data_IF_579854953138
#
_entry.id   IF_579854953138
#
_cell.length_a   1.000
_cell.length_b   1.000
_cell.length_c   1.000
_cell.angle_alpha   90.00
_cell.angle_beta   90.00
_cell.angle_gamma   90.00
#
_symmetry.space_group_name_H-M   'P 1'
#
loop_
_entity.id
_entity.type
_entity.pdbx_description
1 polymer ?
#
# COMPACT_ATOMS: atom_id res chain seq x y z
N UNK A 1 30.28 -33.71 -13.47
CA UNK A 1 28.72 -34.09 -12.30
C UNK A 1 27.59 -32.59 -13.19
N UNK A 2 27.07 -32.71 -13.64
CA UNK A 2 25.49 -31.90 -14.22
C UNK A 2 25.57 -31.27 -12.87
N UNK A 3 25.29 -29.96 -12.96
CA UNK A 3 24.83 -28.87 -12.42
C UNK A 3 23.59 -29.07 -11.51
N UNK A 4 22.71 -28.97 -10.89
CA UNK A 4 21.45 -29.05 -10.15
C UNK A 4 20.58 -27.90 -10.57
N UNK A 5 19.71 -28.29 -11.98
CA UNK A 5 19.41 -27.08 -12.57
C UNK A 5 18.25 -26.82 -11.22
N UNK A 6 18.04 -26.11 -10.44
CA UNK A 6 17.09 -25.26 -9.21
C UNK A 6 16.05 -25.09 -9.89
N UNK A 7 15.16 -25.08 -10.27
CA UNK A 7 13.82 -25.05 -10.92
C UNK A 7 13.33 -25.08 -9.20
N UNK A 8 13.86 -23.53 -9.66
CA UNK A 8 12.69 -22.42 -8.52
C UNK A 8 11.78 -22.25 -9.06
N UNK A 9 10.64 -22.84 -8.24
CA UNK A 9 9.03 -22.59 -8.21
C UNK A 9 8.73 -21.38 -9.24
N UNK A 10 8.30 -20.74 -10.10
CA UNK A 10 7.87 -19.70 -10.34
C UNK A 10 6.58 -18.94 -9.15
N UNK A 11 6.27 -20.04 -8.90
CA UNK A 11 4.86 -19.60 -7.92
C UNK A 11 5.55 -18.93 -6.41
N UNK A 12 6.86 -19.20 -6.48
CA UNK A 12 7.53 -18.72 -5.31
C UNK A 12 8.04 -17.79 -5.50
N UNK A 13 8.20 -17.30 -6.47
CA UNK A 13 8.48 -15.18 -6.70
C UNK A 13 7.12 -14.96 -6.92
N UNK A 14 6.23 -15.02 -7.34
CA UNK A 14 5.11 -14.64 -7.35
C UNK A 14 4.61 -14.61 -6.25
N UNK A 15 4.34 -15.39 -5.06
CA UNK A 15 3.81 -15.38 -3.58
C UNK A 15 5.08 -14.53 -2.89
N UNK A 16 6.16 -14.46 -2.87
CA UNK A 16 7.32 -13.28 -2.47
C UNK A 16 6.83 -11.89 -3.25
N UNK A 17 6.25 -11.83 -4.42
CA UNK A 17 6.34 -10.47 -4.76
C UNK A 17 5.02 -9.91 -4.29
N UNK A 18 3.92 -10.89 -4.21
CA UNK A 18 2.63 -10.28 -3.89
C UNK A 18 2.49 -10.49 -2.20
N UNK A 19 3.71 -11.60 -1.20
CA UNK A 19 3.45 -10.76 0.21
C UNK A 19 4.57 -9.50 -0.15
N UNK A 20 5.65 -8.96 -0.55
CA UNK A 20 6.02 -7.89 -0.76
C UNK A 20 5.42 -6.89 -1.04
N UNK A 21 4.38 -6.62 -2.27
CA UNK A 21 3.22 -5.87 -2.50
C UNK A 21 2.19 -5.63 -1.01
N UNK A 22 1.78 -6.81 -0.52
CA UNK A 22 1.30 -6.43 0.76
C UNK A 22 1.40 -5.86 1.70
N UNK A 23 3.03 -6.11 2.28
CA UNK A 23 3.81 -5.96 3.53
C UNK A 23 3.93 -4.38 3.38
N UNK A 24 4.28 -3.59 1.86
CA UNK A 24 4.51 -2.54 1.47
C UNK A 24 2.72 -1.28 1.69
N UNK A 25 2.03 -2.77 1.20
CA UNK A 25 0.99 -1.61 1.52
C UNK A 25 0.69 -1.54 2.96
N UNK A 26 0.91 -2.54 3.63
CA UNK A 26 0.54 -2.63 5.12
C UNK A 26 1.23 -1.27 6.09
N UNK A 27 2.83 -1.34 5.37
CA UNK A 27 3.72 -0.68 6.07
C UNK A 27 2.91 0.25 5.55
N UNK A 28 2.72 1.19 4.36
CA UNK A 28 2.38 2.01 3.41
C UNK A 28 0.76 3.07 4.32
N UNK A 29 0.14 2.16 5.06
CA UNK A 29 -1.07 2.55 5.54
C UNK A 29 -0.99 2.85 7.20
N UNK A 30 0.54 2.21 7.73
CA UNK A 30 0.54 2.77 9.24
C UNK A 30 1.69 4.03 8.82
N UNK A 31 2.71 4.37 7.81
CA UNK A 31 3.18 5.45 7.79
C UNK A 31 2.82 6.42 7.34
N UNK A 32 1.66 7.12 8.09
CA UNK A 32 0.91 8.73 7.84
C UNK A 32 1.97 9.80 8.16
N UNK A 33 2.63 10.30 6.79
CA UNK A 33 3.01 11.48 6.95
C UNK A 33 1.95 12.42 6.35
N UNK A 34 1.28 12.78 7.46
CA UNK A 34 0.35 13.84 7.24
C UNK A 34 0.53 15.00 6.59
N UNK A 35 1.82 15.10 6.44
CA UNK A 35 2.48 16.29 5.42
C UNK A 35 2.02 15.97 3.53
N UNK A 36 2.25 14.80 3.70
CA UNK A 36 2.16 14.61 1.60
C UNK A 36 0.75 14.28 1.40
N UNK A 37 -0.44 14.18 2.39
CA UNK A 37 -1.66 14.46 2.21
C UNK A 37 -2.10 15.92 1.79
N UNK A 38 -1.29 16.90 2.55
CA UNK A 38 -1.53 18.22 2.20
C UNK A 38 -0.67 18.53 0.63
N UNK A 39 0.12 18.21 0.36
CA UNK A 39 0.30 18.12 -0.50
C UNK A 39 0.03 17.71 -2.36
N UNK A 40 -1.10 16.69 -1.83
CA UNK A 40 -1.80 16.24 -2.76
C UNK A 40 -0.56 15.26 -3.00
N UNK A 41 -0.01 14.48 -2.56
CA UNK A 41 0.53 13.40 -2.88
C UNK A 41 0.16 11.88 -2.09
N UNK A 42 0.42 10.82 -2.63
CA UNK A 42 -0.43 9.75 -2.11
C UNK A 42 0.38 9.30 -1.11
N UNK A 43 -0.30 8.97 0.60
CA UNK A 43 0.52 8.70 1.53
C UNK A 43 0.83 7.52 1.30
N UNK A 44 0.32 6.39 0.25
CA UNK A 44 0.77 5.30 0.05
C UNK A 44 2.26 5.48 -0.48
N UNK A 45 2.25 5.32 -2.12
CA UNK A 45 3.96 5.84 -3.05
C UNK A 45 4.05 6.77 -3.00
N UNK A 46 4.27 7.86 -2.41
CA UNK A 46 4.57 9.69 -2.40
C UNK A 46 4.20 9.71 -4.07
N UNK A 47 3.83 9.30 -4.96
CA UNK A 47 3.13 9.94 -6.02
C UNK A 47 2.51 10.70 -6.25
N UNK A 48 2.56 11.65 -6.67
CA UNK A 48 1.98 13.23 -7.08
C UNK A 48 0.26 12.76 -7.27
N UNK A 49 -0.95 12.64 -6.34
CA UNK A 49 -2.14 12.55 -7.09
C UNK A 49 -2.76 14.13 -7.50
N UNK A 50 -2.17 15.21 -7.86
CA UNK A 50 -2.63 16.43 -8.07
C UNK A 50 -3.19 15.98 -9.70
N UNK A 51 -4.10 16.27 -9.76
CA UNK A 51 -5.00 15.91 -10.93
C UNK A 51 -5.81 14.70 -10.91
N UNK A 52 -5.83 13.31 -10.34
CA UNK A 52 -5.68 12.28 -10.32
C UNK A 52 -7.33 12.01 -10.11
N UNK A 53 -8.61 11.83 -11.51
CA UNK A 53 -9.51 11.87 -10.98
C UNK A 53 -9.94 10.37 -10.44
N UNK A 54 -9.44 9.36 -10.64
CA UNK A 54 -9.69 7.60 -10.84
C UNK A 54 -9.61 7.53 -9.21
N UNK A 55 -9.92 8.37 -7.95
CA UNK A 55 -9.59 8.49 -6.87
C UNK A 55 -9.23 7.09 -6.02
N UNK A 56 -8.36 6.36 -6.93
CA UNK A 56 -6.93 5.46 -6.75
C UNK A 56 -5.35 5.79 -7.24
N UNK A 57 -4.73 5.34 -6.63
CA UNK A 57 -3.27 5.89 -6.81
C UNK A 57 -2.65 4.91 -8.11
N UNK A 58 -2.47 5.11 -9.48
CA UNK A 58 -2.25 4.18 -10.69
C UNK A 58 -0.81 3.62 -10.55
N UNK A 59 0.00 3.84 -9.50
CA UNK A 59 1.11 3.03 -9.04
C UNK A 59 1.10 1.53 -7.87
N UNK A 60 0.14 2.55 -6.66
CA UNK A 60 0.41 1.68 -5.33
C UNK A 60 -1.53 0.49 -5.60
N UNK A 61 -2.33 1.42 -6.46
CA UNK A 61 -3.61 1.13 -6.05
C UNK A 61 -4.40 1.39 -4.96
N UNK A 62 -3.43 2.60 -4.43
CA UNK A 62 -4.37 2.65 -3.00
C UNK A 62 -5.65 4.08 -3.16
N UNK A 63 -6.88 3.99 -2.50
CA UNK A 63 -7.66 4.90 -2.49
C UNK A 63 -7.18 5.65 -1.99
N UNK A 64 -7.48 6.77 -3.10
CA UNK A 64 -7.61 8.44 -1.96
C UNK A 64 -8.61 8.94 -1.49
N UNK A 65 -8.20 8.87 -0.06
CA UNK A 65 -10.21 8.93 1.05
C UNK A 65 -9.79 8.22 1.95
N UNK A 66 -10.05 7.23 2.01
CA UNK A 66 -9.89 5.87 2.85
C UNK A 66 -9.49 6.06 4.32
N UNK A 67 -8.88 7.50 4.51
CA UNK A 67 -8.01 7.49 5.94
C UNK A 67 -9.04 8.89 6.84
N UNK A 68 -10.30 7.78 6.68
CA UNK A 68 -10.74 8.91 7.64
C UNK A 68 -12.34 8.17 8.17
N UNK A 69 -11.75 7.48 9.51
CA UNK A 69 -12.82 7.51 10.63
C UNK A 69 -12.76 5.97 10.91
N UNK A 70 -11.62 5.73 12.18
CA UNK A 70 -12.26 4.44 13.20
C UNK A 70 -11.77 5.00 14.76
N UNK A 71 -11.65 6.06 14.84
CA UNK A 71 -11.24 6.37 16.22
C UNK A 71 -12.55 7.48 17.02
N UNK A 72 -13.43 7.37 16.60
CA UNK A 72 -14.58 7.49 16.80
C UNK A 72 -15.72 6.54 17.40
N UNK A 73 -15.41 5.06 17.80
CA UNK A 73 -15.90 3.78 18.54
C UNK A 73 -14.98 3.68 19.83
N UNK A 74 -15.30 4.18 20.99
CA UNK A 74 -14.86 3.71 21.75
C UNK A 74 -14.88 4.22 23.47
N UNK A 75 -15.76 5.34 23.21
CA UNK A 75 -15.59 6.51 24.52
C UNK A 75 -17.03 6.85 24.54
N UNK A 76 -18.76 6.50 24.31
CA UNK A 76 -19.14 6.77 24.95
C UNK A 76 -20.59 5.70 25.36
N UNK A 77 -20.68 4.84 26.30
CA UNK A 77 -22.00 4.03 26.87
C UNK A 77 -21.06 3.83 28.14
N UNK A 78 -21.64 4.86 29.20
CA UNK A 78 -22.73 4.42 29.95
C UNK A 78 -22.10 3.95 31.19
#
# INVERSE_FOLDING_TARGET
MPAPCIVVPVGVWVLAIAAGIAAARWSRRQDRPEVWTSQGRCAGCGYDLTGNVSGRCPECGLEVGAVRRSDEQGGRRA
#
